data_IF_976773550604
#
_entry.id   IF_976773550604
#
_cell.length_a   1.000
_cell.length_b   1.000
_cell.length_c   1.000
_cell.angle_alpha   90.00
_cell.angle_beta   90.00
_cell.angle_gamma   90.00
#
_symmetry.space_group_name_H-M   'P 1'
#
loop_
_entity.id
_entity.type
_entity.pdbx_description
1 polymer ?
#
# COMPACT_ATOMS: atom_id res chain seq x y z
N UNK A 1 -72.71 -47.92 -11.76
CA UNK A 1 -72.27 -46.45 -12.36
C UNK A 1 -70.64 -46.71 -11.55
N UNK A 2 -69.79 -47.28 -11.43
CA UNK A 2 -68.90 -46.84 -12.45
C UNK A 2 -68.01 -45.23 -11.98
N UNK A 3 -66.66 -46.06 -11.27
CA UNK A 3 -65.52 -46.54 -11.75
C UNK A 3 -64.29 -45.80 -10.17
N UNK A 4 -63.79 -46.99 -9.39
CA UNK A 4 -62.86 -47.48 -9.34
C UNK A 4 -61.47 -47.08 -8.85
N UNK A 5 -60.64 -47.59 -8.08
CA UNK A 5 -59.36 -47.71 -8.05
C UNK A 5 -59.10 -46.00 -7.85
N UNK A 6 -57.74 -46.29 -6.22
CA UNK A 6 -57.46 -47.08 -5.40
C UNK A 6 -55.51 -46.64 -5.48
N UNK A 7 -55.14 -46.76 -4.43
CA UNK A 7 -53.52 -47.37 -4.52
C UNK A 7 -52.74 -45.60 -3.69
N UNK A 8 -52.53 -46.11 -2.50
CA UNK A 8 -51.57 -45.28 -1.34
C UNK A 8 -50.23 -45.36 -1.75
N UNK A 9 -49.16 -44.17 -1.73
CA UNK A 9 -48.10 -44.52 -1.00
C UNK A 9 -47.36 -43.09 -0.79
N UNK A 10 -46.60 -43.32 0.09
CA UNK A 10 -45.27 -42.32 0.64
C UNK A 10 -44.77 -40.82 0.25
N UNK A 11 -44.54 -40.27 1.58
CA UNK A 11 -43.36 -39.32 1.58
C UNK A 11 -42.12 -39.45 1.37
N UNK A 12 -41.95 -38.43 0.02
CA UNK A 12 -40.30 -38.21 -0.64
C UNK A 12 -40.37 -37.50 -1.69
N UNK A 13 -40.07 -35.82 -0.96
CA UNK A 13 -39.38 -35.49 -1.78
C UNK A 13 -38.05 -34.53 -1.66
N UNK A 14 -37.02 -34.90 -2.06
CA UNK A 14 -35.72 -34.47 -2.15
C UNK A 14 -35.70 -33.33 -2.88
N UNK A 15 -34.63 -32.87 -2.67
CA UNK A 15 -33.88 -31.89 -3.03
C UNK A 15 -34.30 -31.46 -4.42
N UNK A 16 -34.55 -30.16 -4.60
CA UNK A 16 -34.63 -29.48 -5.55
C UNK A 16 -33.24 -28.20 -5.25
N UNK A 17 -32.87 -28.90 -6.84
CA UNK A 17 -31.40 -27.99 -7.38
C UNK A 17 -32.02 -27.08 -7.73
N UNK A 18 -31.85 -25.83 -6.94
CA UNK A 18 -31.70 -24.46 -7.35
C UNK A 18 -30.19 -23.83 -6.87
N UNK A 19 -29.16 -24.49 -6.75
CA UNK A 19 -27.56 -23.92 -6.57
C UNK A 19 -27.39 -23.79 -8.21
N UNK A 20 -27.76 -23.39 -9.08
CA UNK A 20 -27.08 -22.92 -10.89
C UNK A 20 -27.45 -22.31 -11.33
N UNK A 21 -27.87 -20.55 -10.55
CA UNK A 21 -28.02 -19.56 -11.89
C UNK A 21 -26.98 -18.13 -11.04
N UNK A 22 -26.12 -17.82 -11.66
CA UNK A 22 -25.87 -16.59 -12.22
C UNK A 22 -24.25 -16.87 -12.39
N UNK A 23 -23.95 -16.88 -13.11
CA UNK A 23 -21.92 -16.61 -13.21
C UNK A 23 -22.62 -15.20 -13.83
N UNK A 24 -22.00 -14.45 -12.75
CA UNK A 24 -21.52 -13.16 -13.17
C UNK A 24 -20.03 -13.33 -13.35
N UNK A 25 -19.47 -13.15 -14.66
CA UNK A 25 -17.93 -13.00 -14.86
C UNK A 25 -17.38 -12.45 -13.64
N UNK A 26 -17.06 -12.86 -12.12
CA UNK A 26 -16.20 -12.29 -11.65
C UNK A 26 -15.07 -12.87 -11.63
N UNK A 27 -14.33 -12.69 -11.82
CA UNK A 27 -12.38 -13.04 -11.67
C UNK A 27 -12.42 -13.68 -10.07
N UNK A 28 -11.47 -15.11 -9.86
CA UNK A 28 -11.48 -15.66 -8.97
C UNK A 28 -10.51 -14.76 -7.92
N UNK A 29 -10.98 -15.01 -6.50
CA UNK A 29 -10.60 -14.14 -5.68
C UNK A 29 -8.94 -14.38 -5.38
N UNK A 30 -8.06 -13.49 -5.85
CA UNK A 30 -6.56 -13.94 -5.51
C UNK A 30 -6.15 -14.04 -3.93
N UNK A 31 -5.51 -15.37 -4.07
CA UNK A 31 -4.92 -15.57 -2.42
C UNK A 31 -3.61 -14.91 -1.83
N UNK A 32 -2.75 -14.28 -2.87
CA UNK A 32 -1.78 -13.64 -2.82
C UNK A 32 -2.37 -12.16 -1.86
N UNK A 33 -2.08 -11.99 -0.86
CA UNK A 33 -2.31 -10.84 0.45
C UNK A 33 -3.24 -10.78 0.73
N UNK A 34 -3.89 -12.27 0.92
CA UNK A 34 -4.75 -12.71 2.16
C UNK A 34 -4.48 -13.09 3.34
N UNK A 35 -4.73 -12.40 4.58
CA UNK A 35 -4.23 -12.82 5.63
C UNK A 35 -3.77 -14.24 5.97
N UNK A 36 -2.58 -14.77 6.99
CA UNK A 36 -2.29 -15.94 7.02
C UNK A 36 -3.07 -16.83 7.62
N UNK A 37 -4.24 -16.21 8.39
CA UNK A 37 -4.98 -16.65 9.21
C UNK A 37 -6.27 -17.53 8.25
N UNK A 38 -6.27 -16.32 7.14
CA UNK A 38 -7.66 -16.17 5.96
C UNK A 38 -7.31 -17.68 5.24
N UNK A 39 -6.16 -17.75 4.94
CA UNK A 39 -5.66 -18.98 4.21
C UNK A 39 -6.15 -20.24 4.89
N UNK A 40 -5.51 -20.12 6.29
CA UNK A 40 -6.02 -21.76 7.34
C UNK A 40 -7.73 -21.95 7.02
N UNK A 41 -8.21 -21.04 7.23
CA UNK A 41 -9.66 -21.21 6.90
C UNK A 41 -10.09 -21.73 5.69
N UNK A 42 -9.67 -20.43 4.50
CA UNK A 42 -9.84 -21.60 3.11
C UNK A 42 -9.49 -22.95 3.07
N UNK A 43 -8.13 -23.38 3.96
CA UNK A 43 -7.80 -24.92 3.89
C UNK A 43 -9.18 -25.65 4.13
N UNK A 44 -9.32 -25.09 5.60
CA UNK A 44 -10.58 -25.83 6.41
C UNK A 44 -11.90 -26.20 5.63
N UNK A 45 -12.30 -24.69 5.07
CA UNK A 45 -13.59 -24.85 4.03
C UNK A 45 -13.56 -25.55 3.04
N UNK A 46 -12.62 -25.83 2.32
CA UNK A 46 -12.12 -26.58 0.80
C UNK A 46 -11.70 -28.28 1.65
N UNK A 47 -12.42 -28.36 3.30
CA UNK A 47 -12.25 -30.22 3.30
C UNK A 47 -10.66 -30.54 3.86
N UNK A 48 -9.95 -29.73 4.02
CA UNK A 48 -8.53 -29.82 4.52
C UNK A 48 -8.53 -30.59 5.91
N UNK A 49 -8.21 -31.75 5.94
CA UNK A 49 -8.63 -32.05 7.69
C UNK A 49 -7.59 -31.43 8.41
N UNK A 50 -7.83 -31.23 9.54
CA UNK A 50 -7.63 -29.77 10.45
C UNK A 50 -5.81 -30.56 10.93
N UNK A 51 -5.65 -31.46 11.01
CA UNK A 51 -3.85 -32.27 11.24
C UNK A 51 -2.91 -31.66 10.28
N UNK A 52 -3.77 -31.46 8.80
CA UNK A 52 -3.01 -31.09 7.98
C UNK A 52 -3.05 -29.40 7.28
N UNK A 53 -3.79 -28.85 8.43
CA UNK A 53 -3.95 -27.51 7.89
C UNK A 53 -2.79 -26.42 7.74
N UNK A 54 -2.10 -26.72 9.22
CA UNK A 54 -0.95 -25.89 9.40
C UNK A 54 0.66 -26.17 8.40
N UNK A 55 0.66 -27.71 8.19
CA UNK A 55 1.46 -28.02 6.91
C UNK A 55 1.02 -27.66 5.86
N UNK A 56 -0.43 -27.44 5.41
CA UNK A 56 -0.58 -27.25 3.88
C UNK A 56 -0.15 -25.61 3.96
N UNK A 57 -0.75 -24.83 5.03
CA UNK A 57 -0.49 -23.34 4.96
C UNK A 57 0.83 -23.18 4.71
N UNK A 58 1.76 -23.77 5.54
CA UNK A 58 3.01 -23.18 5.63
C UNK A 58 3.82 -23.27 3.91
N UNK A 59 3.41 -24.57 3.22
CA UNK A 59 3.99 -25.03 2.18
C UNK A 59 3.58 -23.96 1.42
N UNK A 60 1.90 -23.67 1.28
CA UNK A 60 1.36 -22.85 0.26
C UNK A 60 1.94 -21.11 0.41
N UNK A 61 2.02 -20.51 1.82
CA UNK A 61 2.74 -19.49 1.81
C UNK A 61 4.00 -19.43 1.28
N UNK A 62 5.05 -20.18 1.56
CA UNK A 62 6.55 -20.50 1.01
C UNK A 62 6.25 -20.21 -0.42
N UNK A 63 5.50 -20.99 -1.38
CA UNK A 63 5.30 -20.87 -2.64
C UNK A 63 4.85 -19.59 -3.12
N UNK A 64 3.88 -19.13 -2.69
CA UNK A 64 3.53 -17.56 -2.60
C UNK A 64 4.32 -16.40 -2.63
N UNK A 65 5.16 -16.32 -1.35
CA UNK A 65 6.20 -15.48 -1.20
C UNK A 65 7.50 -15.41 -1.06
N UNK A 66 7.81 -17.17 -1.33
CA UNK A 66 9.54 -17.57 -1.19
C UNK A 66 9.89 -17.64 -2.41
N UNK A 67 8.62 -18.28 -3.00
CA UNK A 67 8.98 -18.79 -4.33
C UNK A 67 8.58 -17.81 -5.58
N UNK A 68 7.36 -17.28 -5.28
CA UNK A 68 6.73 -16.26 -6.25
C UNK A 68 6.28 -16.90 -7.03
N UNK A 69 5.15 -18.45 -7.24
CA UNK A 69 4.91 -18.49 -8.51
C UNK A 69 3.62 -17.81 -8.37
N UNK A 70 3.33 -17.98 -9.91
CA UNK A 70 2.21 -17.46 -10.33
C UNK A 70 1.15 -18.67 -10.64
N UNK A 71 1.39 -19.93 -10.81
CA UNK A 71 0.71 -20.80 -10.76
C UNK A 71 0.39 -22.16 -10.05
N UNK A 72 -0.98 -22.79 -9.65
CA UNK A 72 -1.01 -23.64 -8.10
C UNK A 72 -0.49 -24.67 -8.94
N UNK A 73 -0.13 -25.18 -9.83
CA UNK A 73 0.83 -26.10 -10.88
C UNK A 73 2.24 -26.66 -10.27
N UNK A 74 2.53 -25.07 -9.92
CA UNK A 74 4.08 -25.10 -9.89
C UNK A 74 4.64 -25.81 -8.65
N UNK A 75 3.41 -25.83 -7.38
CA UNK A 75 3.49 -26.12 -6.16
C UNK A 75 4.13 -27.75 -5.99
N UNK A 76 4.76 -28.16 -6.03
CA UNK A 76 5.11 -29.37 -6.44
C UNK A 76 5.18 -30.34 -4.95
N UNK A 77 5.62 -29.44 -4.02
CA UNK A 77 4.90 -30.35 -2.34
C UNK A 77 3.79 -30.52 -2.12
N UNK A 78 2.68 -29.82 -3.10
CA UNK A 78 1.17 -29.70 -2.70
C UNK A 78 0.91 -30.74 -3.72
N UNK A 79 -0.09 -31.69 -3.46
CA UNK A 79 -0.75 -32.94 -4.05
C UNK A 79 -1.67 -32.51 -4.65
N UNK A 80 -1.77 -33.19 -6.19
CA UNK A 80 -2.58 -32.60 -7.06
C UNK A 80 -4.06 -32.34 -6.98
N UNK A 81 -4.68 -32.80 -5.87
CA UNK A 81 -5.84 -32.71 -6.05
C UNK A 81 -5.96 -31.14 -4.95
N UNK A 82 -5.32 -31.26 -4.27
CA UNK A 82 -5.40 -29.57 -3.22
C UNK A 82 -5.12 -28.44 -4.80
N UNK A 83 -4.36 -28.65 -5.52
CA UNK A 83 -3.36 -27.93 -6.39
C UNK A 83 -4.82 -27.48 -7.60
N UNK A 84 -5.63 -28.12 -7.85
CA UNK A 84 -6.53 -28.26 -8.44
C UNK A 84 -7.76 -27.80 -8.13
N UNK A 85 -8.34 -28.18 -6.54
CA UNK A 85 -9.18 -27.32 -5.46
C UNK A 85 -8.84 -25.62 -5.25
N UNK A 86 -7.70 -25.76 -5.49
CA UNK A 86 -7.33 -23.78 -5.73
C UNK A 86 -7.33 -23.24 -6.60
N UNK A 87 -6.98 -24.37 -7.92
CA UNK A 87 -7.06 -23.55 -9.14
C UNK A 87 -8.65 -23.36 -10.03
N UNK A 88 -9.14 -24.13 -8.85
CA UNK A 88 -11.09 -23.68 -9.44
C UNK A 88 -11.33 -22.82 -8.77
N UNK A 89 -10.96 -22.05 -7.79
CA UNK A 89 -11.52 -21.39 -6.31
C UNK A 89 -11.28 -20.01 -6.20
N UNK A 90 -9.72 -19.75 -6.59
CA UNK A 90 -8.64 -18.97 -6.31
C UNK A 90 -7.31 -18.24 -7.82
N UNK A 91 -7.41 -17.16 -7.53
CA UNK A 91 -6.22 -17.15 -8.60
C UNK A 91 -4.86 -16.62 -7.46
N UNK A 92 -3.87 -16.71 -8.24
CA UNK A 92 -2.53 -16.06 -7.85
C UNK A 92 -1.51 -15.21 -8.62
N UNK A 93 -2.60 -15.06 -10.29
CA UNK A 93 -1.97 -14.27 -10.91
C UNK A 93 -1.60 -12.41 -10.23
N UNK A 94 -0.47 -12.18 -11.21
CA UNK A 94 -0.35 -10.50 -10.89
C UNK A 94 -1.10 -9.52 -11.74
N UNK A 95 -1.72 -8.49 -11.04
CA UNK A 95 -2.43 -7.26 -11.96
C UNK A 95 -1.67 -6.77 -13.20
N UNK A 96 -2.15 -6.30 -14.05
CA UNK A 96 -1.72 -5.89 -15.47
C UNK A 96 -0.64 -4.71 -15.47
N UNK A 97 0.62 -5.04 -15.48
CA UNK A 97 1.47 -3.52 -15.54
C UNK A 97 0.97 -2.66 -17.00
N UNK A 98 0.19 -2.00 -16.67
CA UNK A 98 0.10 -1.46 -17.96
C UNK A 98 1.24 -0.66 -18.93
N UNK A 99 1.48 0.26 -17.90
CA UNK A 99 2.92 0.94 -18.33
C UNK A 99 4.04 0.62 -17.43
N UNK A 100 5.10 0.71 -17.78
CA UNK A 100 6.60 0.92 -17.35
C UNK A 100 7.22 2.17 -17.34
N UNK A 101 8.21 2.86 -16.66
CA UNK A 101 9.25 4.12 -17.04
C UNK A 101 10.30 3.68 -15.53
N UNK A 102 11.87 4.13 -16.69
CA UNK A 102 12.71 4.12 -15.92
C UNK A 102 13.48 5.15 -16.21
N UNK A 103 13.64 5.74 -14.73
CA UNK A 103 14.28 7.04 -14.81
C UNK A 103 15.51 7.04 -14.99
N UNK A 104 16.76 7.85 -15.79
CA UNK A 104 17.97 7.62 -15.70
C UNK A 104 19.09 7.64 -14.54
N UNK A 105 17.85 7.85 -13.56
CA UNK A 105 19.17 7.17 -12.12
C UNK A 105 18.55 6.26 -10.82
N UNK A 106 17.81 5.59 -12.22
CA UNK A 106 17.84 3.75 -12.08
C UNK A 106 15.79 3.66 -11.35
N UNK A 107 15.47 5.03 -10.72
CA UNK A 107 14.40 4.83 -10.16
C UNK A 107 12.98 4.13 -11.38
N UNK A 108 12.30 3.27 -10.97
CA UNK A 108 11.37 2.47 -11.88
C UNK A 108 9.77 2.70 -11.26
N UNK A 109 9.31 3.30 -12.16
CA UNK A 109 7.80 3.51 -11.46
C UNK A 109 6.62 2.68 -12.89
N UNK A 110 5.57 1.84 -12.20
CA UNK A 110 4.41 0.67 -12.78
C UNK A 110 3.20 1.40 -12.35
N UNK A 111 3.08 1.82 -13.61
CA UNK A 111 1.24 1.79 -13.70
C UNK A 111 0.75 0.44 -13.80
N UNK A 112 0.01 0.10 -12.38
CA UNK A 112 -0.75 -0.95 -12.52
C UNK A 112 -2.08 -1.24 -12.48
N UNK A 113 -2.75 -1.92 -13.08
CA UNK A 113 -4.41 -1.88 -13.30
C UNK A 113 -4.86 -3.48 -12.40
N UNK A 114 -5.73 -2.77 -11.51
CA UNK A 114 -5.78 -3.92 -10.68
C UNK A 114 -7.10 -4.69 -11.10
N UNK A 115 -7.49 -5.60 -10.54
CA UNK A 115 -8.69 -6.09 -10.90
C UNK A 115 -9.96 -5.65 -10.83
N UNK A 116 -10.71 -5.51 -12.07
CA UNK A 116 -11.81 -5.27 -11.65
C UNK A 116 -13.11 -5.40 -10.75
N UNK A 117 -13.39 -4.41 -9.84
CA UNK A 117 -14.41 -5.02 -8.45
C UNK A 117 -16.08 -4.89 -9.14
N UNK A 118 -16.79 -5.89 -8.80
CA UNK A 118 -18.05 -5.47 -8.84
C UNK A 118 -18.54 -4.45 -9.26
N UNK A 119 -19.13 -4.05 -10.40
CA UNK A 119 -19.44 -2.89 -11.23
C UNK A 119 -19.09 -2.55 -12.22
N UNK A 120 -17.54 -2.29 -11.85
CA UNK A 120 -16.71 -1.64 -12.42
C UNK A 120 -16.52 -1.94 -13.69
N UNK A 121 -16.52 -0.88 -14.73
CA UNK A 121 -16.32 -0.93 -16.26
C UNK A 121 -14.67 -1.60 -16.49
N UNK A 122 -13.48 -1.20 -16.32
CA UNK A 122 -12.38 -1.92 -16.08
C UNK A 122 -11.60 -1.39 -15.03
N UNK A 123 -10.65 -2.14 -14.46
CA UNK A 123 -9.99 -2.08 -13.77
C UNK A 123 -9.24 -0.81 -13.26
N UNK A 124 -9.32 -0.12 -11.61
CA UNK A 124 -8.58 1.03 -11.35
C UNK A 124 -6.90 0.86 -11.69
N UNK A 125 -6.42 2.25 -11.99
CA UNK A 125 -4.92 2.06 -11.93
C UNK A 125 -4.26 2.92 -10.66
N UNK A 126 -2.99 2.32 -10.40
CA UNK A 126 -2.23 3.30 -9.38
C UNK A 126 -1.01 3.01 -9.72
N UNK A 127 -0.15 3.66 -9.21
CA UNK A 127 1.35 3.83 -9.70
C UNK A 127 2.09 3.05 -8.47
N UNK A 128 3.38 2.41 -8.69
CA UNK A 128 4.20 2.00 -7.99
C UNK A 128 5.48 2.67 -8.09
N UNK A 129 6.44 2.75 -6.83
CA UNK A 129 8.22 3.32 -7.44
C UNK A 129 8.90 2.57 -6.94
N UNK A 130 9.72 2.08 -7.43
CA UNK A 130 11.02 1.40 -7.14
C UNK A 130 12.51 2.59 -6.81
N UNK A 131 12.50 2.54 -6.07
CA UNK A 131 13.84 3.50 -5.66
C UNK A 131 15.46 2.73 -5.35
N UNK A 132 16.27 2.54 -6.24
CA UNK A 132 17.55 1.86 -5.75
C UNK A 132 18.54 2.57 -5.61
N UNK A 133 18.93 2.33 -4.23
CA UNK A 133 20.56 2.74 -3.77
C UNK A 133 21.62 1.47 -3.87
N UNK A 134 22.46 1.80 -4.13
CA UNK A 134 23.64 1.17 -4.01
C UNK A 134 23.45 -0.40 -2.67
N UNK A 135 23.25 -0.11 -1.48
CA UNK A 135 22.94 -0.88 -0.41
C UNK A 135 21.57 -1.24 -0.20
N UNK A 136 20.39 -0.55 -1.00
CA UNK A 136 19.28 -0.83 -0.48
C UNK A 136 18.16 -0.80 -1.96
N UNK A 137 17.91 -1.42 -1.83
CA UNK A 137 16.20 -0.45 -2.27
C UNK A 137 14.86 -0.38 -2.24
N UNK A 138 14.35 0.49 -1.95
CA UNK A 138 12.99 1.28 -1.44
C UNK A 138 11.27 0.78 -2.34
N UNK A 139 10.92 0.38 -2.23
CA UNK A 139 9.35 0.78 -2.52
C UNK A 139 8.25 1.26 -2.07
N UNK A 140 7.91 2.25 -3.13
CA UNK A 140 6.86 3.12 -2.52
C UNK A 140 5.33 2.50 -2.97
N UNK A 141 5.07 2.34 -2.29
CA UNK A 141 3.06 1.37 -2.48
C UNK A 141 2.24 2.46 -2.12
N UNK A 142 1.34 2.38 -2.72
CA UNK A 142 -0.22 2.73 -2.79
C UNK A 142 -1.14 2.13 -1.77
N UNK A 143 -2.03 2.51 -1.23
CA UNK A 143 -2.62 2.23 -0.55
C UNK A 143 -4.18 2.69 -1.00
N UNK A 144 -4.18 3.49 -2.10
CA UNK A 144 -5.63 3.54 -2.58
C UNK A 144 -5.74 4.02 -4.12
N UNK A 145 -6.66 4.12 -4.63
CA UNK A 145 -6.86 4.84 -6.13
C UNK A 145 -7.37 5.87 -5.84
N UNK A 146 -6.69 6.96 -6.18
CA UNK A 146 -6.58 8.48 -5.90
C UNK A 146 -6.00 8.60 -3.74
N UNK A 147 -6.52 9.81 -3.60
CA UNK A 147 -6.28 10.18 -2.53
C UNK A 147 -7.96 10.39 -1.74
N UNK A 148 -7.72 10.77 -0.21
CA UNK A 148 -9.07 10.98 0.77
C UNK A 148 -8.48 12.31 1.17
N UNK A 149 -7.29 12.57 0.72
CA UNK A 149 -6.97 13.92 1.53
C UNK A 149 -6.61 14.89 0.00
N UNK A 150 -6.74 16.36 0.48
CA UNK A 150 -6.51 17.47 -0.24
C UNK A 150 -5.30 18.12 -0.06
N UNK A 151 -4.21 17.25 0.44
CA UNK A 151 -2.94 18.45 0.16
C UNK A 151 -2.64 19.32 -0.74
N UNK A 152 -2.89 20.55 -0.77
CA UNK A 152 -2.53 21.33 -1.90
C UNK A 152 -1.19 21.26 -2.97
N UNK A 153 -0.19 20.78 -2.45
CA UNK A 153 0.92 20.42 -2.71
C UNK A 153 0.59 19.41 -3.61
N UNK A 154 0.44 18.49 -3.45
CA UNK A 154 0.57 16.51 -3.89
C UNK A 154 -0.31 16.74 -5.26
N UNK A 155 0.40 16.10 -6.08
CA UNK A 155 -0.34 16.22 -7.21
C UNK A 155 -1.72 14.56 -7.18
N UNK A 156 -1.27 13.65 -6.27
CA UNK A 156 -2.77 12.91 -6.13
C UNK A 156 -3.49 13.52 -5.49
N UNK A 157 -3.17 14.79 -4.96
CA UNK A 157 -4.57 15.43 -3.80
C UNK A 157 -5.51 16.59 -4.92
N UNK A 158 -4.85 16.27 -5.91
CA UNK A 158 -6.29 16.59 -6.72
C UNK A 158 -6.73 15.31 -7.70
N UNK A 159 -6.83 14.65 -7.57
CA UNK A 159 -7.49 13.65 -7.43
C UNK A 159 -8.58 13.23 -6.40
N UNK A 160 -9.63 12.93 -6.55
CA UNK A 160 -10.55 12.56 -6.34
C UNK A 160 -10.45 10.84 -5.69
N UNK A 161 -10.90 10.95 -4.45
CA UNK A 161 -10.75 9.22 -3.87
C UNK A 161 -11.92 8.41 -4.85
N UNK A 162 -11.54 7.18 -5.19
CA UNK A 162 -12.29 6.40 -5.81
C UNK A 162 -12.81 5.18 -4.90
N UNK A 163 -11.78 4.24 -4.72
CA UNK A 163 -11.78 3.31 -3.96
C UNK A 163 -10.45 2.85 -2.82
N UNK A 164 -10.82 2.35 -1.84
CA UNK A 164 -9.34 2.09 -1.05
C UNK A 164 -8.91 0.60 -2.11
N UNK A 165 -7.20 0.40 -1.91
CA UNK A 165 -7.31 -0.75 -1.69
C UNK A 165 -7.20 -2.42 -1.09
N UNK A 166 -7.37 -3.39 -1.62
CA UNK A 166 -7.13 -4.15 -0.76
C UNK A 166 -6.01 -4.95 -0.40
N UNK A 167 -5.74 -6.09 0.86
CA UNK A 167 -4.59 -6.04 1.24
C UNK A 167 -3.85 -7.04 -0.19
N UNK A 168 -4.29 -7.42 -0.74
CA UNK A 168 -4.10 -8.30 -1.71
C UNK A 168 -3.64 -7.49 -3.02
N UNK A 169 -4.02 -6.10 -3.50
CA UNK A 169 -3.95 -5.35 -4.52
C UNK A 169 -2.55 -4.32 -3.40
N UNK A 170 -2.45 -3.84 -2.42
CA UNK A 170 -0.94 -3.88 -1.90
C UNK A 170 0.64 -4.26 -1.71
N UNK A 171 -0.31 -6.05 -1.83
CA UNK A 171 0.61 -6.70 -1.67
C UNK A 171 1.58 -6.95 -3.21
N UNK A 172 0.48 -7.08 -4.01
CA UNK A 172 0.43 -7.31 -5.84
C UNK A 172 1.25 -6.57 -6.12
N UNK A 173 1.79 -5.68 -5.75
CA UNK A 173 2.34 -4.25 -5.85
C UNK A 173 3.98 -4.34 -5.70
N UNK A 174 4.08 -5.53 -4.55
CA UNK A 174 5.98 -5.89 -4.16
C UNK A 174 5.79 -7.04 -4.73
N UNK A 175 4.80 -7.97 -5.44
CA UNK A 175 5.23 -9.41 -6.14
C UNK A 175 5.49 -8.57 -7.52
N UNK A 176 4.76 -8.07 -8.28
CA UNK A 176 5.11 -7.25 -9.51
C UNK A 176 6.61 -6.77 -9.14
N UNK A 177 6.46 -5.70 -8.61
CA UNK A 177 8.43 -4.99 -8.05
C UNK A 177 9.44 -6.20 -8.56
N UNK A 178 9.19 -7.54 -7.57
CA UNK A 178 9.88 -8.77 -7.10
C UNK A 178 10.00 -9.08 -8.80
N UNK A 179 8.85 -9.54 -9.51
CA UNK A 179 8.97 -9.98 -11.15
C UNK A 179 9.72 -9.17 -12.00
N UNK A 180 9.72 -7.82 -11.58
CA UNK A 180 10.43 -7.18 -12.58
C UNK A 180 11.99 -6.60 -12.84
N UNK A 181 12.39 -6.52 -11.77
CA UNK A 181 13.85 -6.25 -11.23
C UNK A 181 14.36 -7.83 -10.63
N UNK A 182 13.80 -8.91 -10.75
CA UNK A 182 14.50 -10.26 -10.17
C UNK A 182 14.63 -10.21 -8.89
N UNK A 183 14.14 -9.82 -7.67
CA UNK A 183 13.90 -10.27 -6.43
C UNK A 183 13.63 -11.32 -5.86
N UNK A 184 13.70 -12.63 -6.61
CA UNK A 184 13.72 -14.01 -6.33
C UNK A 184 14.85 -14.76 -5.75
N UNK A 185 14.44 -15.05 -4.45
CA UNK A 185 15.49 -16.43 -3.93
C UNK A 185 16.14 -17.13 -5.16
N UNK A 186 15.29 -17.58 -6.07
CA UNK A 186 15.40 -18.89 -6.73
C UNK A 186 16.23 -18.07 -8.51
N UNK A 187 15.91 -16.89 -8.20
CA UNK A 187 16.56 -16.62 -9.66
C UNK A 187 18.42 -16.17 -9.57
N UNK A 188 19.53 -16.13 -10.46
CA UNK A 188 20.35 -15.16 -10.47
C UNK A 188 19.95 -13.67 -10.95
N UNK A 189 21.22 -13.08 -10.46
CA UNK A 189 20.78 -11.74 -9.62
C UNK A 189 20.89 -11.25 -11.68
N UNK A 190 19.84 -10.09 -11.22
CA UNK A 190 19.99 -9.30 -13.05
C UNK A 190 21.20 -8.35 -12.91
N UNK A 191 21.71 -8.51 -13.62
CA UNK A 191 23.55 -7.39 -13.55
C UNK A 191 22.79 -5.79 -14.38
N UNK A 192 21.76 -5.11 -13.60
CA UNK A 192 21.70 -3.65 -13.71
C UNK A 192 22.78 -3.03 -13.25
N UNK A 193 23.52 -2.10 -13.19
CA UNK A 193 24.46 -1.52 -12.03
C UNK A 193 23.76 -0.60 -11.34
N UNK A 194 22.22 -0.19 -11.61
CA UNK A 194 21.62 0.72 -11.35
C UNK A 194 20.96 -0.17 -10.10
N UNK A 195 20.87 -1.53 -10.03
CA UNK A 195 20.38 -2.36 -8.84
C UNK A 195 21.32 -2.50 -7.27
N UNK A 196 20.91 -2.57 -6.54
CA UNK A 196 21.44 -3.14 -5.48
C UNK A 196 22.46 -4.54 -5.51
N UNK A 197 23.89 -4.38 -5.77
CA UNK A 197 24.28 -5.56 -5.94
C UNK A 197 25.15 -6.29 -5.49
N UNK A 198 24.46 -5.98 -3.96
CA UNK A 198 24.22 -6.77 -2.58
C UNK A 198 23.34 -6.80 -1.89
N UNK A 199 22.44 -8.50 -1.17
CA UNK A 199 21.89 -8.03 -0.44
C UNK A 199 20.23 -8.36 -0.91
N UNK A 200 18.88 -7.63 -0.40
CA UNK A 200 17.80 -7.75 -0.74
C UNK A 200 18.18 -6.78 -1.74
N UNK A 201 16.66 -6.70 -3.47
CA UNK A 201 17.10 -5.47 -4.20
C UNK A 201 15.51 -4.57 -2.73
N UNK A 202 14.75 -5.52 -3.17
CA UNK A 202 13.80 -5.22 -2.08
C UNK A 202 13.84 -4.93 -0.49
N UNK A 203 14.45 -3.88 -0.44
CA UNK A 203 14.79 -4.19 1.20
C UNK A 203 14.18 -3.28 1.90
N UNK A 204 13.17 -2.27 1.97
CA UNK A 204 12.49 -1.21 2.42
C UNK A 204 11.23 -1.04 1.79
N UNK A 205 10.20 -0.81 2.94
CA UNK A 205 8.95 -0.15 1.53
C UNK A 205 8.51 1.27 2.87
N UNK A 206 7.93 2.16 2.00
CA UNK A 206 7.39 3.07 2.13
C UNK A 206 5.87 3.06 1.89
N UNK A 207 5.09 3.82 2.40
CA UNK A 207 3.49 3.99 2.22
C UNK A 207 3.61 5.55 1.76
N UNK A 208 4.44 5.81 1.03
CA UNK A 208 4.38 7.24 0.38
C UNK A 208 3.48 7.36 -1.26
N UNK A 209 2.78 6.19 -1.92
CA UNK A 209 2.62 6.32 -3.16
C UNK A 209 1.18 7.26 -2.56
N UNK A 210 0.41 6.88 -3.71
CA UNK A 210 -1.10 7.20 -3.62
C UNK A 210 -2.10 6.52 -2.33
N UNK A 211 -2.82 7.57 -1.83
CA UNK A 211 -3.50 7.90 -0.57
C UNK A 211 -2.71 8.10 0.49
N UNK A 212 -3.79 7.98 1.27
CA UNK A 212 -3.75 8.05 3.40
C UNK A 212 -3.71 6.37 3.91
N UNK A 213 -2.75 6.12 3.80
CA UNK A 213 -2.85 4.75 4.42
C UNK A 213 -4.07 4.74 5.48
N UNK A 214 -3.59 5.37 7.09
CA UNK A 214 -4.55 5.00 7.72
C UNK A 214 -6.27 5.19 7.41
N UNK A 215 -6.40 5.82 6.48
CA UNK A 215 -8.41 5.73 6.33
C UNK A 215 -7.88 4.52 5.46
N UNK A 216 -6.85 3.67 4.97
CA UNK A 216 -7.60 2.14 4.84
C UNK A 216 -6.57 1.21 5.63
N UNK A 217 -7.43 1.35 7.04
CA UNK A 217 -6.41 0.64 8.25
C UNK A 217 -5.97 -0.44 8.14
N UNK A 218 -7.69 -1.37 7.62
CA UNK A 218 -7.94 -3.10 8.18
C UNK A 218 -6.61 -3.19 6.90
N UNK A 219 -6.99 -2.73 5.78
CA UNK A 219 -6.14 -3.28 4.86
C UNK A 219 -4.48 -3.07 4.53
N UNK A 220 -4.14 -1.99 4.89
CA UNK A 220 -2.55 -1.43 5.32
C UNK A 220 -2.24 -2.39 6.33
N UNK A 221 -2.54 -2.58 7.40
CA UNK A 221 -2.52 -3.70 8.84
C UNK A 221 -1.67 -4.86 7.96
N UNK A 222 -2.91 -5.66 7.56
CA UNK A 222 -3.05 -6.82 7.01
C UNK A 222 -1.43 -6.98 6.20
N UNK A 223 -1.63 -5.96 5.33
CA UNK A 223 -0.12 -5.95 4.12
C UNK A 223 1.04 -5.81 4.84
N UNK A 224 1.05 -5.13 6.11
CA UNK A 224 2.28 -4.86 6.44
C UNK A 224 2.16 -6.05 7.61
N UNK A 225 1.70 -6.56 8.03
CA UNK A 225 1.86 -7.97 8.46
C UNK A 225 2.25 -9.03 7.54
N UNK A 226 1.98 -8.75 6.20
CA UNK A 226 2.65 -10.41 5.42
C UNK A 226 3.96 -9.71 4.97
N UNK A 227 3.78 -8.60 4.74
CA UNK A 227 5.25 -8.18 4.42
C UNK A 227 6.41 -8.26 5.48
N UNK A 228 6.08 -8.56 6.74
CA UNK A 228 6.67 -8.74 7.94
C UNK A 228 7.14 -10.61 8.62
N UNK A 229 6.04 -11.10 7.72
CA UNK A 229 5.65 -12.33 8.53
C UNK A 229 7.40 -13.14 7.79
N UNK A 230 7.68 -14.14 8.97
CA UNK A 230 9.05 -14.25 8.83
C UNK A 230 9.19 -15.53 7.92
N UNK A 231 7.75 -16.03 7.64
CA UNK A 231 7.92 -17.42 7.15
C UNK A 231 7.53 -17.36 5.36
N UNK A 232 7.66 -16.12 4.86
CA UNK A 232 7.10 -15.20 3.49
C UNK A 232 8.34 -14.50 3.05
N UNK A 233 7.62 -12.97 2.82
CA UNK A 233 8.38 -11.64 2.02
C UNK A 233 9.18 -11.55 3.57
N UNK A 234 9.27 -12.01 5.12
CA UNK A 234 10.26 -11.21 5.16
C UNK A 234 10.81 -10.30 5.56
N UNK A 235 10.21 -9.04 5.48
CA UNK A 235 10.53 -7.86 5.77
C UNK A 235 10.51 -7.32 6.79
N UNK A 236 12.33 -6.77 7.57
CA UNK A 236 11.79 -6.31 9.13
C UNK A 236 10.81 -4.85 9.43
N UNK A 237 10.28 -5.11 9.96
CA UNK A 237 9.63 -4.13 10.72
C UNK A 237 10.11 -2.71 10.94
N UNK A 238 11.10 -2.59 10.93
CA UNK A 238 11.89 -1.27 11.19
C UNK A 238 12.22 -0.95 9.77
N UNK A 239 12.18 -2.05 8.46
CA UNK A 239 12.80 -1.03 7.11
C UNK A 239 11.21 -1.06 6.54
N UNK A 240 9.61 -1.07 7.56
CA UNK A 240 8.11 -0.85 6.47
C UNK A 240 8.00 0.42 7.22
N UNK A 241 7.85 1.86 6.83
CA UNK A 241 7.10 3.09 7.25
C UNK A 241 6.40 3.15 6.66
N UNK A 242 5.46 3.53 7.47
CA UNK A 242 3.75 3.71 7.20
C UNK A 242 3.68 5.88 7.41
N UNK A 243 3.68 6.43 5.97
CA UNK A 243 3.39 7.73 6.25
C UNK A 243 1.61 8.24 6.57
N UNK A 244 1.68 9.00 7.01
CA UNK A 244 0.08 9.90 7.20
C UNK A 244 0.35 10.88 7.70
N UNK A 245 -0.85 11.65 6.86
CA UNK A 245 -1.02 13.00 7.09
C UNK A 245 -1.57 14.12 8.58
N UNK A 246 -2.11 12.57 9.39
CA UNK A 246 -2.43 12.60 10.67
C UNK A 246 -3.82 12.48 10.89
N UNK A 247 -4.12 11.43 11.06
CA UNK A 247 -5.36 10.00 11.07
C UNK A 247 -5.26 9.75 12.40
N UNK A 248 -4.79 10.88 13.50
CA UNK A 248 -4.74 10.38 14.67
C UNK A 248 -5.41 9.25 15.25
N UNK A 249 -6.65 9.14 15.27
CA UNK A 249 -7.14 8.26 15.87
C UNK A 249 -6.85 6.41 15.87
N UNK A 250 -5.40 6.75 14.45
CA UNK A 250 -5.29 4.99 13.95
C UNK A 250 -4.17 5.16 14.41
N UNK A 251 -3.12 6.41 14.56
CA UNK A 251 -1.62 6.26 14.59
C UNK A 251 -1.20 4.92 15.81
N UNK A 252 -1.54 5.46 16.64
CA UNK A 252 -0.87 4.40 18.02
C UNK A 252 -1.24 2.80 17.97
N UNK A 253 -2.77 2.94 17.47
CA UNK A 253 -3.27 1.60 16.95
C UNK A 253 -2.50 0.79 16.08
N UNK A 254 -1.98 1.18 14.76
CA UNK A 254 -1.37 0.92 13.92
C UNK A 254 0.31 0.45 14.13
N UNK A 255 0.69 1.25 15.01
CA UNK A 255 1.92 1.20 16.03
C UNK A 255 2.01 -0.40 16.73
N UNK A 256 1.09 -0.64 17.09
CA UNK A 256 0.78 -1.56 18.57
C UNK A 256 0.66 -2.62 17.58
N UNK A 257 -0.27 -2.72 16.44
CA UNK A 257 -0.50 -3.95 15.87
C UNK A 257 0.26 -4.49 14.84
N UNK A 258 1.07 -3.57 14.38
CA UNK A 258 2.18 -3.78 13.50
C UNK A 258 3.90 -3.59 13.73
N UNK A 259 3.86 -2.78 14.68
CA UNK A 259 5.32 -2.20 14.95
C UNK A 259 6.61 -1.92 13.85
N UNK A 260 5.68 -1.15 13.02
CA UNK A 260 5.66 -0.33 11.63
C UNK A 260 7.12 1.00 11.79
N UNK A 261 7.56 1.61 11.13
CA UNK A 261 7.81 2.75 11.35
C UNK A 261 6.86 4.31 11.41
N UNK A 262 7.17 4.99 11.69
CA UNK A 262 6.18 5.93 11.59
C UNK A 262 6.50 7.01 10.77
N UNK A 263 6.58 7.60 9.78
CA UNK A 263 6.59 8.87 9.17
C UNK A 263 4.88 9.96 9.13
N UNK A 264 5.30 11.27 9.63
CA UNK A 264 4.42 12.03 9.64
C UNK A 264 4.82 13.38 8.38
N UNK A 265 3.31 12.96 7.50
CA UNK A 265 3.47 14.80 6.94
C UNK A 265 3.40 15.89 7.52
N UNK A 266 4.29 16.36 8.25
CA UNK A 266 3.90 17.91 8.70
C UNK A 266 3.94 18.92 7.91
N UNK A 267 4.70 19.81 7.06
CA UNK A 267 4.81 20.35 5.92
C UNK A 267 4.25 21.73 6.76
N UNK A 268 4.19 21.90 7.87
CA UNK A 268 4.11 23.71 8.62
C UNK A 268 3.94 23.07 9.76
N UNK A 269 4.32 24.34 10.46
CA UNK A 269 4.66 24.71 11.83
C UNK A 269 3.54 25.56 12.58
N UNK A 270 2.71 26.05 12.04
CA UNK A 270 1.54 26.56 12.45
C UNK A 270 0.08 26.45 12.12
N UNK A 271 -0.99 26.00 12.47
CA UNK A 271 -2.22 25.57 11.92
C UNK A 271 -2.75 26.07 11.15
N UNK A 272 -2.31 27.30 10.75
CA UNK A 272 -3.08 28.61 10.03
C UNK A 272 -2.62 27.80 8.12
N UNK A 273 -1.44 27.45 8.38
CA UNK A 273 -0.36 27.16 7.54
C UNK A 273 -0.84 25.64 6.78
N UNK A 274 -0.77 24.85 8.06
CA UNK A 274 -1.06 23.59 8.02
C UNK A 274 -2.48 22.93 7.37
N UNK A 275 -3.41 24.17 7.51
CA UNK A 275 -4.71 24.51 7.29
C UNK A 275 -5.16 24.46 6.05
N UNK A 276 -4.08 24.58 5.05
CA UNK A 276 -3.93 25.17 3.76
C UNK A 276 -3.74 24.02 3.45
N UNK A 277 -2.09 23.63 3.68
CA UNK A 277 -1.33 22.86 3.30
C UNK A 277 -2.05 21.11 3.22
N UNK A 278 -2.47 20.94 4.36
CA UNK A 278 -2.54 19.29 4.59
C UNK A 278 -4.03 19.71 5.39
N UNK A 279 -4.80 20.03 4.99
CA UNK A 279 -6.38 20.10 4.98
C UNK A 279 -6.92 19.37 6.40
N UNK A 280 -6.60 18.15 6.98
CA UNK A 280 -6.94 17.22 7.90
C UNK A 280 -6.41 18.06 9.04
N UNK A 281 -5.54 19.04 9.45
CA UNK A 281 -5.10 19.79 10.13
C UNK A 281 -6.32 20.36 11.11
N UNK A 282 -7.38 20.73 10.28
CA UNK A 282 -8.93 21.42 10.84
C UNK A 282 -9.84 20.42 11.93
N UNK A 283 -9.15 18.72 11.22
CA UNK A 283 -10.13 17.95 12.11
C UNK A 283 -8.94 17.47 13.13
N UNK A 284 -7.93 17.68 13.04
CA UNK A 284 -6.55 17.01 14.02
C UNK A 284 -5.68 17.83 14.06
N UNK A 285 -5.68 18.94 14.92
CA UNK A 285 -4.34 19.69 14.84
C UNK A 285 -3.16 19.46 15.13
N UNK A 286 -1.98 20.77 15.18
CA UNK A 286 -0.50 20.27 15.40
C UNK A 286 -0.60 19.73 17.16
N UNK A 287 -0.96 20.69 17.74
CA UNK A 287 -0.98 19.49 19.40
C UNK A 287 -1.71 18.53 19.57
N UNK A 288 -3.04 17.99 18.72
CA UNK A 288 -3.38 16.79 18.81
C UNK A 288 -2.53 15.50 18.13
N UNK A 289 -1.97 15.94 17.18
CA UNK A 289 -1.32 15.22 15.79
C UNK A 289 0.11 15.03 16.81
N UNK A 290 0.84 16.16 17.41
CA UNK A 290 2.13 15.88 18.17
C UNK A 290 2.20 14.49 19.30
N UNK A 291 0.78 14.77 20.25
CA UNK A 291 0.34 14.32 21.42
C UNK A 291 0.50 12.21 21.15
N UNK A 292 -0.08 12.27 19.53
CA UNK A 292 0.03 10.71 19.03
C UNK A 292 1.40 10.39 18.93
N UNK A 293 1.88 11.51 18.45
CA UNK A 293 3.64 11.23 17.88
C UNK A 293 3.97 10.68 19.02
N UNK A 294 3.58 11.52 19.94
CA UNK A 294 4.83 10.98 21.46
C UNK A 294 4.37 9.62 22.05
N UNK A 295 3.03 9.69 21.79
CA UNK A 295 2.42 7.90 22.42
C UNK A 295 2.84 6.48 21.31
N UNK A 296 2.96 6.93 20.18
CA UNK A 296 3.48 6.28 19.58
C UNK A 296 4.04 4.89 20.06
N UNK A 297 4.13 3.54 20.04
CA UNK A 297 4.67 2.39 20.43
C UNK A 297 6.01 2.57 19.93
N UNK A 298 6.55 2.23 21.53
CA UNK A 298 8.28 1.56 21.19
C UNK A 298 9.04 3.11 20.81
N UNK A 299 8.51 4.07 20.41
CA UNK A 299 9.47 5.78 20.17
C UNK A 299 10.75 5.84 20.84
N UNK A 300 11.59 5.97 20.74
CA UNK A 300 12.72 6.30 20.97
C UNK A 300 13.98 6.93 20.35
N UNK A 301 15.37 7.34 21.03
CA UNK A 301 16.34 7.61 19.75
C UNK A 301 16.79 6.29 18.83
N UNK A 302 16.70 5.24 19.31
CA UNK A 302 16.50 4.14 18.31
C UNK A 302 15.27 3.61 17.01
N UNK A 303 14.00 4.10 17.84
CA UNK A 303 12.76 3.98 16.47
C UNK A 303 12.72 5.35 16.93
N UNK A 304 12.92 6.42 16.11
CA UNK A 304 12.31 8.09 15.74
C UNK A 304 11.52 7.63 14.90
N UNK A 305 10.26 8.73 15.14
CA UNK A 305 9.29 9.02 14.38
C UNK A 305 9.93 10.41 13.32
N UNK A 306 9.47 9.59 11.94
CA UNK A 306 10.20 10.64 10.73
C UNK A 306 8.75 11.67 10.33
N UNK A 307 9.72 12.94 10.34
CA UNK A 307 8.47 14.54 9.93
C UNK A 307 8.93 14.83 8.77
N UNK A 308 8.33 14.04 8.11
CA UNK A 308 8.47 14.94 6.65
C UNK A 308 7.92 16.23 6.73
N UNK A 309 8.72 17.18 6.01
CA UNK A 309 8.76 18.71 5.84
C UNK A 309 9.20 18.71 3.94
N UNK A 310 7.85 19.39 3.85
CA UNK A 310 8.37 19.63 2.26
C UNK A 310 8.71 21.01 2.40
N UNK A 311 9.73 21.28 0.93
CA UNK A 311 10.05 23.19 1.28
C UNK A 311 9.71 23.66 -0.25
N UNK A 312 8.40 24.83 0.51
CA UNK A 312 7.73 25.12 -0.50
C UNK A 312 8.35 27.07 -0.04
N UNK A 313 8.79 27.83 -0.93
CA UNK A 313 8.98 28.71 -1.41
C UNK A 313 8.13 30.29 -0.36
N UNK A 314 9.11 30.69 0.56
CA UNK A 314 8.44 31.80 0.99
C UNK A 314 7.05 31.34 1.58
N UNK A 315 6.58 30.07 1.59
CA UNK A 315 5.36 29.79 2.68
C UNK A 315 5.66 29.37 3.74
N UNK A 316 6.89 27.96 4.00
CA UNK A 316 7.17 27.08 5.24
C UNK A 316 8.63 26.89 5.19
N UNK A 317 9.32 28.12 4.54
CA UNK A 317 11.00 27.14 4.30
C UNK A 317 11.09 28.61 4.94
N UNK A 318 11.35 29.22 5.71
CA UNK A 318 11.69 30.51 6.67
C UNK A 318 12.61 30.16 7.73
N UNK A 319 13.64 30.35 8.54
CA UNK A 319 14.95 30.45 9.50
C UNK A 319 13.64 30.43 10.58
N UNK A 320 12.76 31.20 10.70
CA UNK A 320 11.83 31.45 12.17
C UNK A 320 10.99 29.74 11.98
N UNK A 321 10.21 29.52 11.27
CA UNK A 321 9.77 28.16 10.87
C UNK A 321 10.91 27.22 11.20
N UNK A 322 11.97 27.22 11.12
CA UNK A 322 12.73 26.04 11.20
C UNK A 322 13.37 26.09 13.07
N UNK A 323 13.13 27.33 13.50
CA UNK A 323 13.35 27.19 14.85
C UNK A 323 11.96 26.77 15.40
N UNK A 324 11.25 27.31 15.13
CA UNK A 324 9.41 26.84 15.89
C UNK A 324 9.26 25.53 15.48
N UNK A 325 9.87 24.50 14.16
CA UNK A 325 9.46 23.40 14.27
C UNK A 325 10.05 22.54 15.40
N UNK A 326 12.01 23.23 15.81
CA UNK A 326 12.58 22.59 16.67
C UNK A 326 11.95 22.40 17.90
N UNK A 327 11.32 23.62 18.00
CA UNK A 327 10.39 24.03 19.76
C UNK A 327 9.29 22.89 19.29
N UNK A 328 8.40 23.15 18.25
CA UNK A 328 7.03 21.89 18.11
C UNK A 328 7.51 20.27 18.36
N UNK A 329 8.89 19.98 18.02
CA UNK A 329 9.32 18.42 18.12
C UNK A 329 10.36 18.23 19.80
N UNK A 330 10.42 19.21 20.27
CA UNK A 330 10.60 19.35 21.31
C UNK A 330 10.40 18.14 22.71
N UNK A 331 10.57 17.36 22.45
CA UNK A 331 10.56 15.99 23.49
C UNK A 331 10.23 15.03 22.89
N UNK A 332 10.13 14.59 21.87
CA UNK A 332 9.54 13.57 20.84
C UNK A 332 11.22 12.86 20.17
N UNK A 333 11.56 11.80 19.88
CA UNK A 333 12.46 11.22 19.39
C UNK A 333 12.41 11.38 17.89
N UNK A 334 12.75 12.12 17.29
CA UNK A 334 12.63 12.88 15.95
C UNK A 334 13.96 12.63 15.12
N UNK A 335 13.65 12.82 13.89
CA UNK A 335 14.63 12.99 12.47
C UNK A 335 13.68 13.63 11.38
N UNK A 336 14.21 14.75 10.79
CA UNK A 336 13.07 15.59 10.10
C UNK A 336 13.90 15.45 8.51
N UNK A 337 13.07 14.97 7.78
CA UNK A 337 13.70 14.71 6.66
C UNK A 337 13.05 16.07 5.63
N UNK A 338 13.72 17.18 5.53
CA UNK A 338 12.88 17.66 4.25
C UNK A 338 13.38 17.63 3.04
N UNK A 339 12.35 17.71 2.45
CA UNK A 339 11.63 17.18 0.83
C UNK A 339 11.96 18.59 0.08
N UNK A 340 12.82 18.78 -0.81
CA UNK A 340 12.86 19.42 -1.91
C UNK A 340 11.73 19.72 -2.46
N UNK A 341 10.39 20.16 -2.67
CA UNK A 341 9.43 20.30 -3.52
C UNK A 341 9.85 19.72 -4.99
N UNK A 342 8.52 18.98 -5.37
CA UNK A 342 8.67 18.46 -6.66
C UNK A 342 7.55 19.38 -7.67
N UNK A 343 7.55 20.00 -8.39
CA UNK A 343 6.89 20.62 -9.33
C UNK A 343 6.18 20.02 -10.24
N UNK A 344 5.04 19.73 -10.36
CA UNK A 344 4.11 19.08 -11.56
C UNK A 344 3.35 20.02 -11.96
N UNK A 345 2.53 19.98 -13.28
CA UNK A 345 1.88 20.48 -14.23
C UNK A 345 0.66 21.27 -13.46
N UNK A 346 0.45 22.60 -13.42
CA UNK A 346 -0.41 23.42 -12.58
C UNK A 346 -0.19 23.86 -11.29
N UNK A 347 0.65 23.17 -10.44
CA UNK A 347 0.92 23.39 -9.33
C UNK A 347 1.19 24.81 -8.93
N UNK A 348 0.86 25.56 -7.91
CA UNK A 348 0.64 26.58 -7.22
C UNK A 348 1.84 27.44 -5.90
N UNK A 349 2.82 26.18 -6.19
CA UNK A 349 3.87 26.34 -5.01
C UNK A 349 5.20 26.07 -5.71
N UNK A 350 6.35 26.54 -5.72
CA UNK A 350 7.74 27.10 -6.11
C UNK A 350 8.79 25.86 -5.11
N UNK A 351 9.40 25.31 -5.49
CA UNK A 351 10.58 24.88 -4.74
C UNK A 351 11.78 26.07 -4.08
N UNK A 352 11.51 25.65 -2.65
CA UNK A 352 12.94 26.63 -2.48
C UNK A 352 14.24 26.34 -2.76
N UNK A 353 14.72 27.70 -2.65
CA UNK A 353 15.91 27.42 -3.11
C UNK A 353 17.13 26.56 -2.12
N UNK A 354 18.32 26.31 -3.27
CA UNK A 354 19.23 25.23 -2.17
C UNK A 354 19.39 25.85 -1.06
N UNK A 355 19.86 27.16 -0.97
CA UNK A 355 20.95 27.43 0.06
C UNK A 355 19.89 27.57 1.26
N UNK A 356 18.70 28.02 0.78
CA UNK A 356 17.77 28.32 2.22
C UNK A 356 17.32 27.02 2.40
N UNK A 357 17.09 26.07 2.11
CA UNK A 357 16.63 24.38 2.45
C UNK A 357 18.30 24.00 3.00
N UNK A 358 19.41 24.10 2.77
CA UNK A 358 20.78 23.82 3.60
C UNK A 358 20.81 24.68 4.92
N UNK A 359 20.11 26.40 5.03
CA UNK A 359 20.10 27.01 5.71
C UNK A 359 18.65 26.55 6.96
N UNK A 360 17.95 25.61 6.57
CA UNK A 360 16.95 25.48 7.36
C UNK A 360 17.04 24.14 7.77
N UNK A 361 17.78 23.35 7.44
CA UNK A 361 18.58 21.94 7.46
C UNK A 361 19.29 22.63 8.72
N UNK A 362 20.33 23.31 8.71
CA UNK A 362 21.61 23.25 9.53
C UNK A 362 21.04 24.29 10.61
N UNK A 363 19.82 24.85 10.89
CA UNK A 363 19.19 25.18 12.21
C UNK A 363 18.92 23.96 12.85
N UNK A 364 18.17 22.96 12.42
CA UNK A 364 17.60 21.84 12.89
C UNK A 364 18.83 20.91 13.24
N UNK A 365 19.93 20.89 12.62
CA UNK A 365 20.96 20.04 12.86
C UNK A 365 21.86 20.62 14.13
N UNK A 366 21.75 21.62 14.40
CA UNK A 366 22.55 22.52 15.29
C UNK A 366 21.52 22.22 16.43
N UNK A 367 20.40 21.99 16.76
CA UNK A 367 19.41 21.67 17.48
C UNK A 367 19.75 19.88 17.93
N UNK A 368 19.81 19.25 17.29
CA UNK A 368 20.43 17.91 17.60
C UNK A 368 19.49 17.02 17.12
N UNK A 369 18.54 17.52 16.59
CA UNK A 369 17.92 16.97 15.45
C UNK A 369 18.30 16.66 14.02
N UNK A 370 18.59 15.07 13.55
CA UNK A 370 18.95 14.50 11.64
C UNK A 370 18.23 15.16 11.13
N UNK A 371 18.65 16.00 10.27
CA UNK A 371 17.92 16.46 9.34
C UNK A 371 18.45 16.51 7.91
N UNK A 372 18.06 15.20 7.21
CA UNK A 372 18.77 14.68 6.03
C UNK A 372 17.24 15.63 4.75
N UNK A 373 18.08 16.44 3.94
CA UNK A 373 17.78 16.55 2.64
C UNK A 373 17.69 15.35 1.96
N UNK A 374 16.45 15.18 1.38
CA UNK A 374 15.94 14.11 0.57
C UNK A 374 16.22 14.34 -1.04
N UNK A 375 17.29 13.77 -1.68
CA UNK A 375 17.75 13.54 -3.14
C UNK A 375 16.19 13.29 -3.73
N UNK A 376 15.94 14.00 -4.96
CA UNK A 376 14.80 13.91 -5.38
C UNK A 376 15.25 12.68 -6.30
N UNK A 377 14.09 12.24 -6.69
CA UNK A 377 14.13 10.45 -7.33
C UNK A 377 13.12 10.29 -8.36
N UNK A 378 13.66 10.24 -9.55
CA UNK A 378 12.84 9.83 -10.63
C UNK A 378 11.84 10.65 -11.32
N UNK A 379 12.68 12.01 -11.16
CA UNK A 379 11.91 13.24 -11.31
C UNK A 379 11.28 13.34 -12.87
N UNK A 380 12.56 12.70 -13.90
CA UNK A 380 12.21 12.99 -15.17
C UNK A 380 10.91 12.15 -15.92
N UNK A 381 10.46 11.04 -15.00
CA UNK A 381 9.27 10.20 -15.36
C UNK A 381 8.28 10.63 -14.23
N UNK A 382 7.90 11.48 -13.66
CA UNK A 382 7.20 12.06 -12.57
C UNK A 382 6.76 10.87 -11.81
N UNK A 383 7.64 10.31 -11.16
CA UNK A 383 7.72 9.06 -10.20
C UNK A 383 8.06 9.80 -9.00
N UNK A 384 8.69 11.22 -8.62
CA UNK A 384 9.21 11.99 -7.50
C UNK A 384 8.03 11.83 -6.00
N UNK A 385 8.61 12.42 -5.13
CA UNK A 385 7.00 12.57 -3.83
C UNK A 385 6.52 13.36 -4.05
N UNK A 386 5.06 13.27 -4.42
CA UNK A 386 3.78 14.34 -4.52
C UNK A 386 3.44 14.37 -6.16
N UNK A 387 4.48 13.66 -7.02
CA UNK A 387 3.96 13.74 -8.42
C UNK A 387 2.96 12.27 -9.25
N UNK A 388 2.67 11.63 -8.04
CA UNK A 388 1.61 10.76 -9.03
C UNK A 388 0.54 10.67 -9.00
N UNK A 389 -0.35 10.37 -10.38
CA UNK A 389 -1.28 10.64 -10.71
C UNK A 389 -1.68 9.72 -12.01
N UNK A 390 -3.08 8.98 -11.29
CA UNK A 390 -3.17 7.90 -12.65
C UNK A 390 -4.68 8.71 -13.33
N UNK A 391 -4.97 8.06 -14.46
CA UNK A 391 -6.18 8.75 -15.17
C UNK A 391 -7.62 7.86 -14.68
N UNK A 392 -7.40 7.26 -13.67
CA UNK A 392 -8.26 6.68 -12.92
C UNK A 392 -9.75 7.78 -12.48
N UNK A 393 -10.97 6.93 -12.86
CA UNK A 393 -12.15 7.62 -12.53
C UNK A 393 -13.11 6.91 -11.74
N UNK A 394 -14.00 7.06 -11.17
CA UNK A 394 -15.33 6.56 -10.71
C UNK A 394 -15.96 6.04 -11.85
N UNK A 395 -15.93 4.96 -12.30
CA UNK A 395 -16.47 4.32 -13.55
C UNK A 395 -18.24 3.43 -13.69
N UNK A 396 -19.21 3.84 -12.77
CA UNK A 396 -19.88 2.45 -12.43
C UNK A 396 -20.88 2.34 -13.87
N UNK A 397 -21.51 1.37 -13.99
CA UNK A 397 -22.00 0.37 -14.84
C UNK A 397 -23.64 1.33 -14.47
N UNK A 398 -24.37 2.09 -15.67
CA UNK A 398 -25.69 2.48 -15.02
C UNK A 398 -26.66 1.70 -14.55
N UNK A 399 -27.08 1.95 -13.56
CA UNK A 399 -27.90 1.04 -13.20
C UNK A 399 -29.29 0.76 -13.87
N UNK A 400 -29.61 -0.42 -14.22
CA UNK A 400 -30.97 -0.88 -14.47
C UNK A 400 -31.99 0.08 -14.25
N UNK A 401 -32.62 0.88 -15.49
CA UNK A 401 -34.20 1.58 -14.70
C UNK A 401 -34.81 0.85 -14.89
N UNK A 402 -36.00 0.44 -14.27
CA UNK A 402 -37.06 -0.58 -13.67
C UNK A 402 -37.81 0.14 -15.08
N UNK A 403 -37.96 -0.12 -16.47
CA UNK A 403 -38.77 0.16 -17.27
C UNK A 403 -38.58 -1.57 -18.46
N UNK A 404 -39.03 -2.02 -17.95
CA UNK A 404 -39.29 -3.52 -18.97
C UNK A 404 -39.89 -4.85 -18.24
N UNK A 405 -40.94 -4.79 -18.15
CA UNK A 405 -42.05 -5.70 -17.34
C UNK A 405 -43.49 -5.27 -18.05
N UNK A 406 -44.05 -4.81 -19.56
CA UNK A 406 -45.14 -5.36 -19.64
C UNK A 406 -45.47 -6.19 -20.56
#
# INVERSE_FOLDING_TARGET
MSHSLDIAKINENSVSQDGVSAIINNALPNLVGMPRETLKQILADLGIKEKAIKMRTAQIWHWLYIAGVTSFDDMRNVNKDLRNLLAENYSIERPEVVEEQISVDGTRKWLMRMPKQPGDLVGHEVECVYIPEQTRGTLCVSSQVGCTLSCTFCHTGTQRMVRNLTSEEIIAQIMVARDRIGDWPSMDRVNDPNLPQTGRMISNIVYMGMGEPLYNYEHVKNAINIMADGDGISLSRRRITLSTSGVVNFIEKIGEETGCMLAISLHAVTDDVRDILVPINKKFNLETLLEACRNYPGVSNARRVTFEYVMLKDINDSIADAKKLVSLLKGIPAKINLIPFNPWPGSEYECSDWEQIENFAEVINRAGYASPIRTPRGRDIMAACGQLKSESKINRKPRPTKSETE
#
